data_IF_729843474853
#
_entry.id   IF_729843474853
#
_cell.length_a   1.000
_cell.length_b   1.000
_cell.length_c   1.000
_cell.angle_alpha   90.00
_cell.angle_beta   90.00
_cell.angle_gamma   90.00
#
_symmetry.space_group_name_H-M   'P 1'
#
loop_
_entity.id
_entity.type
_entity.pdbx_description
1 polymer ?
#
# COMPACT_ATOMS: atom_id res chain seq x y z
N UNK A 1 -3.24 -45.01 -22.83
CA UNK A 1 -2.38 -43.81 -23.22
C UNK A 1 -2.94 -42.72 -24.72
N UNK A 2 -4.01 -42.02 -24.19
CA UNK A 2 -4.27 -40.93 -25.13
C UNK A 2 -4.62 -39.77 -24.66
N UNK A 3 -3.72 -38.74 -24.60
CA UNK A 3 -3.64 -37.60 -23.99
C UNK A 3 -3.18 -36.69 -25.20
N UNK A 4 -4.04 -36.27 -26.10
CA UNK A 4 -4.01 -35.07 -27.21
C UNK A 4 -5.05 -34.22 -26.61
N UNK A 5 -5.48 -33.52 -25.81
CA UNK A 5 -5.57 -32.13 -24.95
C UNK A 5 -4.35 -31.56 -25.33
N UNK A 6 -4.29 -31.11 -26.79
CA UNK A 6 -3.46 -30.18 -27.11
C UNK A 6 -3.50 -28.63 -26.54
N UNK A 7 -3.70 -28.11 -24.72
CA UNK A 7 -3.15 -26.87 -24.72
C UNK A 7 -1.81 -26.40 -25.40
N UNK A 8 -1.69 -25.92 -26.42
CA UNK A 8 -0.59 -26.16 -27.19
C UNK A 8 0.49 -24.84 -26.45
N UNK A 9 1.22 -25.54 -25.08
CA UNK A 9 2.04 -24.78 -24.50
C UNK A 9 3.63 -24.82 -25.65
N UNK A 10 3.75 -23.26 -25.55
CA UNK A 10 5.29 -23.13 -27.05
C UNK A 10 6.21 -23.71 -26.85
N UNK A 11 6.32 -24.89 -27.47
CA UNK A 11 7.92 -25.25 -27.59
C UNK A 11 8.50 -25.67 -26.34
N UNK A 12 9.12 -27.03 -26.13
CA UNK A 12 9.91 -27.43 -24.58
C UNK A 12 10.53 -26.46 -24.21
N UNK A 13 11.05 -25.57 -24.64
CA UNK A 13 11.77 -24.59 -24.22
C UNK A 13 11.25 -23.16 -23.84
N UNK A 14 9.70 -22.72 -23.31
CA UNK A 14 9.35 -21.74 -23.16
C UNK A 14 8.49 -22.46 -21.85
N UNK A 15 8.35 -23.64 -21.83
CA UNK A 15 8.12 -24.63 -20.40
C UNK A 15 9.06 -24.51 -19.41
N UNK A 16 9.77 -25.33 -20.13
CA UNK A 16 11.18 -25.26 -19.00
C UNK A 16 11.85 -23.89 -18.62
N UNK A 17 11.51 -22.82 -19.72
CA UNK A 17 11.83 -21.60 -18.83
C UNK A 17 10.36 -21.14 -17.63
N UNK A 18 9.24 -21.19 -17.97
CA UNK A 18 8.61 -21.35 -17.11
C UNK A 18 8.58 -22.12 -15.63
N UNK A 19 9.05 -23.15 -15.74
CA UNK A 19 9.05 -23.88 -14.78
C UNK A 19 10.19 -23.49 -13.89
N UNK A 20 11.20 -23.39 -14.17
CA UNK A 20 12.60 -22.85 -13.74
C UNK A 20 12.57 -21.60 -12.91
N UNK A 21 11.79 -20.19 -13.86
CA UNK A 21 11.56 -19.30 -13.48
C UNK A 21 10.59 -19.30 -12.14
N UNK A 22 9.63 -20.19 -12.21
CA UNK A 22 8.09 -20.51 -11.06
C UNK A 22 8.86 -21.06 -9.95
N UNK A 23 9.65 -21.85 -10.32
CA UNK A 23 10.34 -22.43 -8.59
C UNK A 23 11.60 -21.33 -8.30
N UNK A 24 12.63 -20.52 -9.08
CA UNK A 24 13.00 -19.52 -8.33
C UNK A 24 12.55 -18.24 -7.76
N UNK A 25 11.53 -17.89 -8.35
CA UNK A 25 10.39 -17.09 -7.66
C UNK A 25 9.50 -17.04 -6.46
N UNK A 26 9.35 -18.58 -6.30
CA UNK A 26 8.63 -19.24 -5.10
C UNK A 26 9.67 -19.30 -4.18
N UNK A 27 10.95 -19.64 -4.17
CA UNK A 27 12.14 -19.27 -3.30
C UNK A 27 12.05 -17.69 -2.98
N UNK A 28 12.48 -16.52 -3.89
CA UNK A 28 12.69 -15.50 -4.22
C UNK A 28 11.57 -14.97 -2.64
N UNK A 29 9.89 -15.32 -3.53
CA UNK A 29 9.24 -15.11 -2.39
C UNK A 29 9.16 -15.43 -1.06
N UNK A 30 9.79 -16.44 -0.64
CA UNK A 30 9.65 -17.04 0.52
C UNK A 30 10.56 -16.07 1.61
N UNK A 31 11.95 -15.68 0.97
CA UNK A 31 12.65 -14.75 1.39
C UNK A 31 12.39 -13.66 1.28
N UNK A 32 11.92 -12.60 0.68
CA UNK A 32 11.22 -11.90 0.23
C UNK A 32 10.25 -11.15 1.49
N UNK A 33 9.28 -12.13 1.82
CA UNK A 33 8.47 -12.39 2.77
C UNK A 33 9.27 -12.64 4.10
N UNK A 34 10.15 -13.21 4.37
CA UNK A 34 10.34 -13.51 5.66
C UNK A 34 11.36 -12.04 6.06
N UNK A 35 12.10 -11.35 4.78
CA UNK A 35 12.63 -10.26 5.22
C UNK A 35 11.71 -9.13 5.63
N UNK A 36 10.31 -9.09 4.72
CA UNK A 36 9.32 -7.93 4.67
C UNK A 36 8.43 -8.16 6.32
N UNK A 37 8.46 -9.60 7.11
CA UNK A 37 7.97 -9.72 8.46
C UNK A 37 8.39 -9.12 9.51
N UNK A 38 9.98 -9.60 9.29
CA UNK A 38 11.07 -8.86 10.02
C UNK A 38 11.39 -7.29 10.02
N UNK A 39 10.92 -7.06 8.72
CA UNK A 39 11.21 -5.04 8.76
C UNK A 39 9.57 -4.56 9.92
N UNK A 40 8.93 -5.00 9.23
CA UNK A 40 7.29 -5.51 9.37
C UNK A 40 7.70 -4.97 11.65
N UNK A 41 7.83 -6.48 11.79
CA UNK A 41 8.10 -6.73 13.34
C UNK A 41 9.03 -5.74 13.71
N UNK A 42 9.77 -5.06 13.47
CA UNK A 42 11.02 -3.93 13.72
C UNK A 42 10.04 -3.11 14.09
N UNK A 43 9.63 -2.54 12.85
CA UNK A 43 8.69 -1.47 12.72
C UNK A 43 7.84 -1.40 13.95
N UNK A 44 7.27 -2.33 14.12
CA UNK A 44 5.62 -2.63 15.25
C UNK A 44 6.89 -2.46 16.74
N UNK A 45 8.13 -3.49 16.59
CA UNK A 45 8.33 -3.24 18.21
C UNK A 45 9.44 -2.05 18.40
N UNK A 46 9.34 -1.07 17.62
CA UNK A 46 9.94 0.22 17.99
C UNK A 46 8.84 1.15 18.27
N UNK A 47 7.69 0.98 17.42
CA UNK A 47 6.78 1.75 18.60
C UNK A 47 5.92 1.18 19.78
N UNK A 48 6.18 0.24 19.86
CA UNK A 48 5.52 -0.35 21.51
C UNK A 48 6.59 0.37 22.52
N UNK A 49 7.78 0.70 22.27
CA UNK A 49 8.34 0.89 23.20
C UNK A 49 7.97 2.44 23.84
N UNK A 50 7.12 3.19 22.57
CA UNK A 50 7.03 4.26 23.54
C UNK A 50 5.48 4.22 23.82
N UNK A 51 4.99 4.40 24.96
CA UNK A 51 4.41 3.94 26.00
C UNK A 51 3.01 4.85 25.55
N UNK A 52 2.75 6.71 24.49
CA UNK A 52 2.29 6.83 24.43
C UNK A 52 1.22 6.12 22.83
N UNK A 53 1.98 5.58 21.96
CA UNK A 53 1.73 4.62 20.96
C UNK A 53 1.11 3.81 21.36
N UNK A 54 1.92 3.05 22.16
CA UNK A 54 1.39 0.92 22.56
C UNK A 54 0.05 0.42 22.23
N UNK A 55 -1.20 1.91 22.07
CA UNK A 55 -2.77 1.21 21.44
C UNK A 55 -2.55 1.12 19.88
N UNK A 56 -1.05 1.84 19.10
CA UNK A 56 -1.29 1.77 17.91
C UNK A 56 -0.68 0.52 16.89
N UNK A 57 -0.27 -0.21 17.87
CA UNK A 57 0.46 -1.63 17.41
C UNK A 57 -0.15 -2.37 16.38
N UNK A 58 -1.48 -2.49 16.61
CA UNK A 58 -2.24 -3.44 15.76
C UNK A 58 -2.81 -2.14 15.10
N UNK A 59 -2.57 -1.38 14.67
CA UNK A 59 -3.17 -0.55 13.38
C UNK A 59 -3.20 -1.23 12.25
N UNK A 60 -5.25 -1.21 12.07
CA UNK A 60 -5.37 -1.86 10.64
C UNK A 60 -4.89 -1.40 9.64
N UNK A 61 -3.69 -0.27 9.57
CA UNK A 61 -2.69 -0.68 8.33
C UNK A 61 -1.44 -1.57 8.12
N UNK A 62 -1.00 -2.38 9.79
CA UNK A 62 -0.32 -3.05 10.11
C UNK A 62 -1.03 -4.49 9.18
N UNK A 63 -2.09 -4.56 10.26
CA UNK A 63 -2.94 -5.72 9.39
C UNK A 63 -3.10 -6.16 7.88
N UNK A 64 -3.17 -4.68 7.20
CA UNK A 64 -3.39 -4.90 5.83
C UNK A 64 -2.06 -5.05 5.33
N UNK A 65 -0.79 -4.92 5.67
CA UNK A 65 0.60 -4.98 5.32
C UNK A 65 0.90 -6.89 5.53
N UNK A 66 0.34 -7.11 6.59
CA UNK A 66 0.99 -8.77 7.04
C UNK A 66 -0.06 -9.79 6.36
N UNK A 67 -1.37 -9.11 5.96
CA UNK A 67 -2.61 -9.71 5.17
C UNK A 67 -1.91 -10.11 3.95
N UNK A 68 -1.08 -8.81 3.02
CA UNK A 68 -0.67 -8.78 1.75
C UNK A 68 0.38 -9.88 1.77
N UNK A 69 1.65 -9.64 2.63
CA UNK A 69 2.47 -10.31 2.90
C UNK A 69 2.24 -12.49 3.19
N UNK A 70 1.28 -12.16 3.85
CA UNK A 70 0.62 -13.86 3.53
C UNK A 70 -0.09 -14.22 2.71
N UNK A 71 -1.03 -13.45 2.06
CA UNK A 71 -1.61 -13.82 0.82
C UNK A 71 -0.80 -13.44 -0.68
N UNK A 72 0.28 -12.92 -0.63
CA UNK A 72 1.52 -13.21 -1.47
C UNK A 72 2.10 -14.29 -1.65
N UNK A 73 2.73 -15.08 -0.44
CA UNK A 73 3.36 -16.23 -0.16
C UNK A 73 2.36 -17.16 -0.60
N UNK A 74 1.16 -17.11 -0.02
CA UNK A 74 0.08 -18.09 -0.05
C UNK A 74 0.08 -18.49 -1.68
N UNK A 75 -0.11 -17.36 -2.40
CA UNK A 75 -0.67 -17.40 -3.76
C UNK A 75 0.44 -18.05 -4.30
N UNK A 76 1.69 -17.44 -4.34
CA UNK A 76 2.58 -18.04 -4.89
C UNK A 76 3.14 -20.04 -4.43
N UNK A 77 2.47 -19.89 -3.50
CA UNK A 77 2.96 -21.24 -3.09
C UNK A 77 2.01 -22.38 -3.81
N UNK A 78 0.14 -22.09 -3.64
CA UNK A 78 -0.56 -22.69 -4.77
C UNK A 78 -0.10 -22.48 -5.96
N UNK A 79 0.62 -21.97 -6.53
CA UNK A 79 1.09 -21.86 -7.83
C UNK A 79 2.47 -23.39 -8.24
N UNK A 80 2.89 -22.86 -6.80
CA UNK A 80 4.04 -24.02 -6.99
C UNK A 80 3.57 -25.54 -6.98
N UNK A 81 2.78 -25.81 -5.85
CA UNK A 81 1.51 -26.82 -6.11
C UNK A 81 0.55 -26.97 -7.01
N UNK A 82 -0.15 -26.11 -7.70
CA UNK A 82 -0.51 -26.49 -9.07
C UNK A 82 0.64 -27.06 -10.10
N UNK A 83 2.06 -26.70 -10.10
CA UNK A 83 2.96 -27.26 -10.87
C UNK A 83 3.20 -28.65 -10.49
N UNK A 84 3.33 -28.90 -9.20
CA UNK A 84 3.77 -30.30 -9.29
C UNK A 84 2.52 -31.72 -8.98
N UNK A 85 0.79 -30.70 -8.82
CA UNK A 85 -0.17 -31.75 -9.30
C UNK A 85 -0.15 -32.44 -10.07
N UNK A 86 -0.64 -33.89 -9.64
CA UNK A 86 -0.66 -35.43 -10.69
C UNK A 86 -2.10 -35.59 -11.06
N UNK A 87 -2.73 -34.99 -10.31
CA UNK A 87 -4.26 -34.70 -10.65
C UNK A 87 -5.40 -33.93 -10.90
N UNK A 88 -6.40 -34.02 -12.20
CA UNK A 88 -6.77 -32.57 -12.11
C UNK A 88 -7.57 -32.08 -11.58
N UNK A 89 -8.08 -32.48 -10.38
CA UNK A 89 -8.79 -32.59 -9.62
C UNK A 89 -8.33 -31.08 -8.17
N UNK A 90 -6.51 -31.92 -8.21
CA UNK A 90 -5.98 -31.23 -7.78
C UNK A 90 -5.11 -29.99 -8.40
N UNK A 91 -4.90 -29.68 -9.51
CA UNK A 91 -4.83 -28.99 -10.55
C UNK A 91 -5.48 -28.02 -10.46
N UNK A 92 -7.48 -27.94 -10.59
CA UNK A 92 -7.96 -27.40 -10.46
C UNK A 92 -8.06 -26.58 -9.04
N UNK A 93 -8.15 -27.33 -7.73
CA UNK A 93 -8.02 -27.17 -6.26
C UNK A 93 -6.94 -25.58 -6.49
N UNK A 94 -5.72 -25.92 -6.56
CA UNK A 94 -4.07 -25.25 -6.34
C UNK A 94 -4.66 -24.05 -7.15
N UNK A 95 -4.57 -24.00 -8.39
CA UNK A 95 -5.23 -23.03 -9.10
C UNK A 95 -6.27 -21.95 -8.71
N UNK A 96 -6.94 -22.72 -8.48
CA UNK A 96 -8.49 -22.05 -7.74
C UNK A 96 -7.68 -20.42 -6.51
N UNK A 97 -7.38 -21.51 -5.93
CA UNK A 97 -6.47 -21.20 -4.13
C UNK A 97 -5.75 -19.74 -5.08
N UNK A 98 -5.16 -20.54 -5.50
CA UNK A 98 -3.86 -19.12 -6.18
C UNK A 98 -4.58 -18.00 -6.53
N UNK A 99 -5.86 -17.86 -7.77
CA UNK A 99 -6.81 -16.81 -7.94
C UNK A 99 -7.12 -16.16 -7.15
N UNK A 100 -7.78 -17.18 -5.84
CA UNK A 100 -8.49 -16.27 -4.88
C UNK A 100 -7.14 -15.18 -4.19
N UNK A 101 -6.11 -16.20 -3.99
CA UNK A 101 -5.16 -15.41 -3.33
C UNK A 101 -4.60 -13.70 -4.08
N UNK A 102 -4.57 -13.82 -5.43
CA UNK A 102 -4.66 -12.52 -6.58
C UNK A 102 -5.65 -11.86 -6.34
N UNK A 103 -7.04 -12.03 -6.60
CA UNK A 103 -7.87 -11.39 -6.50
C UNK A 103 -7.97 -10.42 -4.89
N UNK A 104 -7.96 -11.58 -4.04
CA UNK A 104 -7.91 -10.65 -2.48
C UNK A 104 -6.21 -9.81 -2.41
N UNK A 105 -5.28 -10.24 -3.19
CA UNK A 105 -3.88 -9.28 -2.77
C UNK A 105 -4.50 -7.98 -3.67
N UNK A 106 -5.26 -8.11 -4.64
CA UNK A 106 -5.75 -6.56 -6.02
C UNK A 106 -6.51 -5.67 -4.37
N UNK A 107 -7.86 -6.34 -3.97
CA UNK A 107 -8.86 -5.84 -2.81
C UNK A 107 -7.68 -5.22 -1.85
N UNK A 108 -7.09 -6.27 -1.23
CA UNK A 108 -5.83 -5.16 -0.21
C UNK A 108 -5.33 -4.09 -0.61
N UNK A 109 -4.56 -4.30 -1.53
CA UNK A 109 -4.07 -3.02 -2.57
C UNK A 109 -5.16 -1.93 -2.17
N UNK A 110 -6.22 -1.79 -3.12
CA UNK A 110 -6.88 -1.00 -3.60
C UNK A 110 -7.75 -0.39 -1.98
N UNK A 111 -7.82 -1.31 -0.80
CA UNK A 111 -8.06 -0.16 0.33
C UNK A 111 -7.08 -0.08 1.42
N UNK A 112 -5.91 -0.75 1.35
CA UNK A 112 -4.27 -0.18 1.34
C UNK A 112 -4.20 1.39 0.94
N UNK A 113 -3.91 1.71 -0.20
CA UNK A 113 -3.98 2.62 -0.96
C UNK A 113 -5.03 3.80 -0.65
N UNK A 114 -6.46 3.48 -0.64
CA UNK A 114 -7.52 4.38 0.29
C UNK A 114 -6.87 4.40 1.70
N UNK A 115 -7.04 3.94 2.61
CA UNK A 115 -6.58 3.88 3.86
C UNK A 115 -5.87 4.93 3.84
N UNK A 116 -4.41 4.75 3.36
CA UNK A 116 -3.63 5.73 3.26
C UNK A 116 -3.65 7.15 2.71
N UNK A 117 -4.41 7.20 1.52
CA UNK A 117 -4.50 8.39 0.65
C UNK A 117 -5.21 9.34 1.19
N UNK A 118 -6.36 8.94 2.57
CA UNK A 118 -7.54 9.18 2.73
C UNK A 118 -7.41 10.38 3.48
N UNK A 119 -6.22 10.64 4.31
CA UNK A 119 -5.65 12.03 4.72
C UNK A 119 -5.83 13.12 3.68
N UNK A 120 -5.05 12.74 2.67
CA UNK A 120 -4.49 13.59 1.34
C UNK A 120 -6.07 13.98 0.74
N UNK A 121 -6.26 13.14 0.84
CA UNK A 121 -8.13 13.24 0.03
C UNK A 121 -9.11 14.31 0.65
N UNK A 122 -9.14 13.82 2.29
CA UNK A 122 -9.72 14.65 2.73
C UNK A 122 -9.36 16.24 2.79
N UNK A 123 -7.78 16.12 2.47
CA UNK A 123 -7.37 17.90 2.28
C UNK A 123 -7.43 18.41 1.35
N UNK A 124 -8.05 17.72 0.20
CA UNK A 124 -7.93 18.13 -1.38
C UNK A 124 -9.01 17.89 -1.70
N UNK A 125 -9.99 16.97 -1.77
CA UNK A 125 -11.08 17.13 -2.57
C UNK A 125 -12.50 15.92 -1.33
N UNK A 126 -12.84 16.49 -0.08
CA UNK A 126 -13.61 15.96 0.58
C UNK A 126 -15.09 15.52 0.21
N UNK A 127 -15.36 16.34 -0.36
CA UNK A 127 -16.50 15.30 -1.45
C UNK A 127 -16.47 14.03 -1.80
N UNK A 128 -15.28 13.59 -1.89
CA UNK A 128 -15.44 11.94 -2.74
C UNK A 128 -15.57 11.38 -1.81
N UNK A 129 -15.73 11.43 -0.49
CA UNK A 129 -15.39 10.45 0.79
C UNK A 129 -16.48 9.33 0.81
N UNK A 130 -17.49 10.02 0.84
CA UNK A 130 -19.01 9.23 1.04
C UNK A 130 -19.18 8.67 -0.09
N UNK A 131 -19.14 8.63 -1.50
CA UNK A 131 -18.98 7.76 -2.75
C UNK A 131 -17.71 6.20 -2.35
N UNK A 132 -17.06 6.61 -1.54
CA UNK A 132 -15.87 5.31 -1.80
C UNK A 132 -16.39 4.00 -1.47
N UNK A 133 -17.18 4.32 0.00
CA UNK A 133 -17.61 2.81 0.50
C UNK A 133 -18.25 2.10 -0.98
N UNK A 134 -18.99 2.59 -1.32
CA UNK A 134 -19.62 2.35 -2.67
C UNK A 134 -18.78 1.98 -3.96
N UNK A 135 -17.79 2.44 -3.85
CA UNK A 135 -16.49 1.63 -4.57
C UNK A 135 -16.36 1.05 -5.09
N UNK A 136 -15.56 0.90 -3.16
CA UNK A 136 -15.04 -0.87 -2.84
C UNK A 136 -16.32 -2.09 -2.77
N UNK A 137 -17.57 -1.41 -2.27
CA UNK A 137 -18.65 -2.87 -2.57
C UNK A 137 -19.14 -3.73 -3.83
N UNK A 138 -18.93 -1.92 -4.89
CA UNK A 138 -18.48 -2.35 -6.45
C UNK A 138 -17.45 -3.30 -6.79
N UNK A 139 -16.37 -2.88 -6.71
CA UNK A 139 -15.62 -3.55 -6.82
C UNK A 139 -15.39 -5.05 -6.23
N UNK A 140 -15.64 -5.30 -5.25
CA UNK A 140 -15.41 -6.75 -4.89
C UNK A 140 -16.88 -6.84 -5.57
N UNK A 141 -17.73 -6.80 -5.44
CA UNK A 141 -18.72 -7.23 -6.54
C UNK A 141 -18.29 -8.29 -7.80
N UNK A 142 -17.77 -6.64 -8.52
CA UNK A 142 -16.56 -7.33 -9.73
C UNK A 142 -15.39 -8.78 -9.55
N UNK A 143 -15.07 -8.26 -8.62
CA UNK A 143 -14.12 -9.38 -8.00
C UNK A 143 -14.40 -10.85 -7.69
N UNK A 144 -15.60 -10.83 -7.05
CA UNK A 144 -16.23 -12.28 -6.92
C UNK A 144 -17.23 -12.83 -8.42
N UNK A 145 -17.28 -11.53 -9.03
CA UNK A 145 -17.74 -12.19 -10.26
C UNK A 145 -16.85 -12.65 -11.25
N UNK A 146 -15.39 -11.83 -11.29
CA UNK A 146 -14.97 -12.50 -12.66
C UNK A 146 -14.09 -13.51 -11.53
N UNK A 147 -14.15 -13.80 -9.93
CA UNK A 147 -13.37 -15.39 -9.45
C UNK A 147 -14.33 -16.12 -9.76
N UNK A 148 -15.99 -16.46 -9.83
CA UNK A 148 -16.56 -17.24 -9.95
C UNK A 148 -16.88 -17.76 -11.94
N UNK A 149 -16.46 -16.65 -12.83
CA UNK A 149 -16.18 -16.98 -14.31
C UNK A 149 -14.73 -17.37 -14.02
N UNK A 150 -13.70 -16.82 -13.39
CA UNK A 150 -12.57 -18.19 -13.73
C UNK A 150 -12.82 -19.03 -13.36
N UNK A 151 -13.05 -19.88 -12.24
CA UNK A 151 -13.18 -21.24 -11.72
C UNK A 151 -14.36 -21.73 -12.78
N UNK A 152 -15.53 -21.34 -13.29
CA UNK A 152 -15.88 -21.79 -14.66
C UNK A 152 -15.32 -21.93 -15.46
N UNK A 153 -14.11 -21.29 -16.03
CA UNK A 153 -13.28 -21.70 -16.75
C UNK A 153 -12.39 -22.53 -17.04
N UNK A 154 -11.96 -22.86 -15.70
CA UNK A 154 -10.99 -23.87 -15.42
C UNK A 154 -11.88 -25.52 -15.40
N UNK A 155 -13.19 -24.96 -14.40
CA UNK A 155 -14.18 -26.46 -14.66
C UNK A 155 -14.46 -27.03 -16.27
N UNK A 156 -14.67 -25.76 -17.33
CA UNK A 156 -15.17 -25.48 -18.65
C UNK A 156 -13.58 -26.78 -19.36
N UNK A 157 -12.80 -26.37 -18.90
CA UNK A 157 -11.44 -27.07 -19.70
C UNK A 157 -10.91 -28.30 -19.31
N UNK A 158 -11.50 -28.49 -17.67
CA UNK A 158 -10.86 -29.93 -17.18
C UNK A 158 -12.34 -30.56 -17.52
N UNK A 159 -13.79 -30.73 -18.21
CA UNK A 159 -14.90 -31.43 -18.06
C UNK A 159 -15.12 -31.33 -19.57
N UNK A 160 -14.87 -32.51 -20.18
CA UNK A 160 -16.00 -32.64 -21.67
C UNK A 160 -17.21 -32.09 -21.80
N UNK A 161 -18.18 -32.27 -20.86
CA UNK A 161 -19.72 -31.85 -21.25
C UNK A 161 -19.57 -30.49 -21.25
N UNK A 162 -18.53 -29.22 -21.08
CA UNK A 162 -18.79 -27.69 -20.70
C UNK A 162 -17.93 -27.16 -22.64
N UNK A 163 -17.82 -27.99 -23.43
CA UNK A 163 -16.76 -27.66 -24.60
C UNK A 163 -17.45 -26.66 -25.46
N UNK A 164 -18.79 -26.78 -25.58
CA UNK A 164 -19.51 -26.01 -26.49
C UNK A 164 -19.63 -24.60 -25.66
N UNK A 165 -19.22 -24.20 -24.23
CA UNK A 165 -19.82 -22.90 -23.35
C UNK A 165 -17.98 -22.46 -23.29
N UNK A 166 -16.79 -23.07 -23.99
CA UNK A 166 -15.36 -22.57 -23.78
C UNK A 166 -15.28 -20.75 -24.14
N UNK A 167 -15.37 -20.73 -25.24
CA UNK A 167 -15.54 -19.59 -26.30
C UNK A 167 -16.24 -18.58 -25.58
N UNK A 168 -17.28 -19.15 -24.50
CA UNK A 168 -18.18 -18.06 -24.00
C UNK A 168 -17.80 -17.79 -22.97
N UNK A 169 -17.42 -18.59 -22.12
CA UNK A 169 -16.71 -18.27 -20.44
C UNK A 169 -15.65 -17.82 -20.95
N UNK A 170 -14.66 -18.42 -22.13
CA UNK A 170 -13.16 -17.29 -22.11
C UNK A 170 -13.17 -16.02 -22.24
N UNK A 171 -14.35 -15.75 -23.49
CA UNK A 171 -14.65 -14.22 -23.59
C UNK A 171 -15.25 -13.63 -22.10
N UNK A 172 -16.44 -14.21 -21.75
CA UNK A 172 -16.72 -13.38 -20.36
C UNK A 172 -15.27 -13.17 -19.44
N UNK A 173 -15.02 -14.35 -19.04
CA UNK A 173 -13.51 -14.31 -18.14
C UNK A 173 -12.33 -13.63 -18.65
N UNK A 174 -11.81 -13.33 -19.90
CA UNK A 174 -11.08 -12.23 -20.85
C UNK A 174 -11.52 -10.57 -20.73
N UNK A 175 -12.84 -10.50 -20.64
CA UNK A 175 -13.58 -8.77 -20.29
C UNK A 175 -13.53 -9.10 -18.90
N UNK A 176 -13.76 -9.22 -18.34
CA UNK A 176 -14.61 -9.06 -16.58
C UNK A 176 -12.52 -8.93 -16.17
N UNK A 177 -11.74 -9.42 -16.44
CA UNK A 177 -9.77 -9.19 -16.25
C UNK A 177 -9.44 -8.28 -16.89
N UNK A 178 -10.04 -7.77 -17.85
CA UNK A 178 -9.75 -6.32 -18.64
C UNK A 178 -10.45 -5.22 -17.92
N UNK A 179 -11.89 -5.29 -17.49
CA UNK A 179 -12.59 -4.59 -16.83
C UNK A 179 -12.02 -3.97 -15.27
N UNK A 180 -11.84 -5.26 -15.00
CA UNK A 180 -11.20 -5.10 -13.65
C UNK A 180 -9.38 -4.59 -13.64
N UNK A 181 -8.84 -4.71 -14.77
CA UNK A 181 -7.68 -4.07 -14.69
C UNK A 181 -7.63 -2.26 -15.16
N UNK A 182 -8.59 -1.91 -15.70
CA UNK A 182 -9.02 -0.29 -16.40
C UNK A 182 -9.49 0.21 -14.89
N UNK A 183 -10.45 -0.74 -14.21
CA UNK A 183 -11.07 0.07 -13.06
C UNK A 183 -10.12 0.12 -12.02
N UNK A 184 -8.77 -0.54 -11.80
CA UNK A 184 -7.65 -0.58 -11.03
C UNK A 184 -6.61 0.98 -11.78
N UNK A 185 -6.42 0.66 -12.96
CA UNK A 185 -5.75 2.10 -13.49
C UNK A 185 -6.65 3.49 -13.73
N UNK A 186 -7.77 3.28 -13.10
CA UNK A 186 -8.34 4.72 -13.35
C UNK A 186 -8.01 4.75 -11.69
N UNK A 187 -8.75 4.00 -10.85
CA UNK A 187 -8.31 4.00 -9.49
C UNK A 187 -6.74 4.75 -8.93
N UNK A 188 -5.99 4.28 -9.60
CA UNK A 188 -4.63 4.69 -9.34
C UNK A 188 -4.13 6.40 -10.11
N UNK A 189 -4.69 6.25 -10.84
CA UNK A 189 -4.77 7.45 -11.71
C UNK A 189 -5.69 8.59 -11.07
N UNK A 190 -6.72 8.77 -10.39
CA UNK A 190 -7.28 9.36 -9.45
C UNK A 190 -6.40 9.66 -8.68
N UNK A 191 -6.06 8.52 -7.67
CA UNK A 191 -5.18 8.75 -6.29
C UNK A 191 -4.20 9.46 -6.82
N UNK A 192 -2.82 9.46 -8.17
CA UNK A 192 -2.43 9.67 -8.58
C UNK A 192 -2.37 11.20 -8.65
N UNK A 193 -3.32 11.61 -9.28
CA UNK A 193 -3.74 13.29 -9.76
C UNK A 193 -3.81 14.19 -8.17
N UNK A 194 -4.48 13.34 -7.40
CA UNK A 194 -4.77 13.84 -6.08
C UNK A 194 -3.27 14.38 -5.15
N UNK A 195 -2.50 12.61 -5.58
CA UNK A 195 -0.81 13.61 -4.52
C UNK A 195 -0.23 14.04 -5.25
N UNK A 196 -0.22 14.42 -6.84
CA UNK A 196 0.00 15.61 -7.23
C UNK A 196 -0.35 16.85 -7.08
N UNK A 197 -1.90 16.71 -7.23
CA UNK A 197 -2.61 18.34 -7.16
C UNK A 197 -2.18 18.43 -5.54
N UNK A 198 -1.92 17.79 -4.61
CA UNK A 198 -1.58 18.37 -3.28
C UNK A 198 -0.27 18.49 -3.34
N UNK A 199 1.09 17.62 -3.52
CA UNK A 199 2.11 18.13 -3.81
C UNK A 199 2.29 19.75 -4.44
N UNK A 200 1.17 20.00 -5.43
CA UNK A 200 1.96 21.25 -6.12
C UNK A 200 0.87 22.85 -4.85
N UNK A 201 -0.12 22.68 -4.63
CA UNK A 201 -0.52 23.31 -3.64
C UNK A 201 0.17 23.48 -2.29
N UNK A 202 0.69 22.61 -1.75
CA UNK A 202 0.83 22.74 -0.26
C UNK A 202 2.14 23.06 -0.18
N UNK A 203 2.93 24.16 0.09
CA UNK A 203 3.90 24.96 0.01
C UNK A 203 4.74 24.85 1.46
N UNK A 204 3.85 24.84 2.45
CA UNK A 204 4.46 25.16 4.15
C UNK A 204 5.26 24.11 4.23
N UNK A 205 6.05 24.31 5.66
CA UNK A 205 6.90 23.15 6.13
C UNK A 205 5.88 22.36 7.43
N UNK A 206 4.72 23.04 7.72
CA UNK A 206 4.16 22.63 9.23
C UNK A 206 4.19 20.98 9.16
N UNK A 207 4.56 20.61 10.20
CA UNK A 207 5.07 19.06 10.45
C UNK A 207 3.32 18.23 10.09
N UNK A 208 2.46 18.56 10.11
CA UNK A 208 1.48 17.99 9.35
C UNK A 208 1.26 17.78 7.57
N UNK A 209 1.76 18.75 7.11
CA UNK A 209 2.25 18.87 5.90
C UNK A 209 2.93 18.30 5.54
N UNK A 210 4.42 17.66 6.04
CA UNK A 210 5.45 16.85 5.92
C UNK A 210 5.08 15.56 5.92
N UNK A 211 4.08 15.21 6.57
CA UNK A 211 3.88 13.71 6.71
C UNK A 211 2.65 13.58 5.61
N UNK A 212 2.11 14.30 5.27
CA UNK A 212 1.46 14.36 3.77
C UNK A 212 1.80 14.45 2.67
N UNK A 213 3.43 15.20 2.77
CA UNK A 213 3.69 14.80 1.46
C UNK A 213 5.10 14.17 1.70
N UNK A 214 4.99 13.01 2.77
CA UNK A 214 6.01 12.00 2.46
C UNK A 214 4.92 10.94 1.76
N UNK A 215 3.60 11.04 2.22
CA UNK A 215 2.52 10.33 1.91
C UNK A 215 2.14 10.36 -0.07
N UNK A 216 2.58 11.29 0.05
CA UNK A 216 1.77 11.76 -1.87
C UNK A 216 3.16 11.30 -2.76
N UNK A 217 4.50 10.93 -2.34
CA UNK A 217 5.60 10.98 -2.85
C UNK A 217 5.97 9.36 -2.91
N UNK A 218 5.43 8.30 -1.47
CA UNK A 218 5.70 7.18 -1.97
C UNK A 218 4.27 6.62 -2.40
N UNK A 219 2.82 7.50 -2.34
CA UNK A 219 1.80 7.03 -3.35
C UNK A 219 2.21 6.90 -4.78
N UNK A 220 2.94 7.82 -5.28
CA UNK A 220 2.71 8.05 -6.80
C UNK A 220 4.10 6.64 -6.74
N UNK A 221 5.26 7.11 -6.50
CA UNK A 221 5.76 5.67 -6.60
C UNK A 221 5.17 3.93 -6.28
N UNK A 222 4.30 4.40 -6.00
CA UNK A 222 2.86 2.99 -5.40
C UNK A 222 2.39 2.65 -6.80
N UNK A 223 1.71 3.35 -6.95
CA UNK A 223 0.63 3.45 -8.50
C UNK A 223 1.77 3.56 -9.57
N UNK A 224 3.22 4.04 -9.77
CA UNK A 224 3.90 3.69 -10.88
C UNK A 224 4.43 2.08 -10.39
N UNK A 225 4.06 1.58 -9.63
CA UNK A 225 4.82 0.28 -9.18
C UNK A 225 3.76 -0.89 -9.51
N UNK A 226 2.19 -0.64 -9.63
CA UNK A 226 1.20 -0.80 -9.83
C UNK A 226 0.80 -0.99 -11.26
N UNK A 227 0.83 0.39 -11.77
CA UNK A 227 0.93 0.19 -13.17
C UNK A 227 1.98 -0.66 -14.29
N UNK A 228 3.57 -1.02 -13.40
CA UNK A 228 3.82 -2.28 -14.17
C UNK A 228 3.80 -3.32 -13.96
N UNK A 229 3.02 -3.56 -12.49
CA UNK A 229 2.95 -4.98 -12.90
C UNK A 229 1.45 -5.40 -13.09
N UNK A 230 0.53 -4.38 -13.44
CA UNK A 230 -0.70 -4.31 -14.26
C UNK A 230 -0.48 -4.84 -15.76
N UNK A 231 0.61 -4.11 -16.09
CA UNK A 231 1.23 -4.31 -17.78
C UNK A 231 1.79 -5.68 -17.81
N UNK A 232 2.65 -6.15 -16.49
CA UNK A 232 3.17 -7.13 -16.44
C UNK A 232 2.16 -8.40 -16.12
N UNK A 233 0.93 -8.43 -16.00
CA UNK A 233 -0.17 -9.43 -15.88
C UNK A 233 -0.64 -9.68 -17.46
N UNK A 234 -1.00 -8.61 -17.72
CA UNK A 234 -2.02 -8.36 -19.48
C UNK A 234 -0.76 -9.10 -20.67
N UNK A 235 0.74 -8.31 -20.35
CA UNK A 235 1.38 -9.12 -21.06
C UNK A 235 2.09 -10.65 -20.95
N UNK A 236 1.95 -10.90 -20.10
CA UNK A 236 2.20 -12.44 -19.77
C UNK A 236 1.10 -13.13 -20.42
N UNK A 237 -0.02 -12.29 -19.65
CA UNK A 237 -1.44 -13.74 -20.23
C UNK A 237 -1.32 -13.75 -21.63
N UNK A 238 -0.94 -12.32 -22.44
CA UNK A 238 -1.53 -12.64 -24.02
C UNK A 238 -0.36 -13.40 -24.61
N UNK A 239 1.21 -13.32 -24.14
CA UNK A 239 2.31 -13.95 -24.46
C UNK A 239 2.17 -15.55 -23.97
N UNK A 240 1.67 -15.86 -23.07
CA UNK A 240 1.30 -17.14 -22.42
C UNK A 240 0.38 -18.01 -23.66
N UNK A 241 -0.57 -17.37 -23.95
CA UNK A 241 -1.71 -17.95 -25.21
C UNK A 241 -1.14 -17.81 -26.40
N UNK A 242 -0.39 -16.91 -27.15
CA UNK A 242 -0.05 -16.23 -27.75
C UNK A 242 1.70 -15.77 -27.90
N UNK A 243 2.67 -17.11 -28.28
CA UNK A 243 3.95 -16.81 -28.00
C UNK A 243 4.45 -15.93 -29.38
N UNK A 244 4.28 -14.90 -29.31
CA UNK A 244 4.98 -14.38 -30.43
C UNK A 244 6.03 -13.22 -30.01
N UNK A 245 6.48 -13.54 -28.93
CA UNK A 245 7.95 -12.44 -28.43
C UNK A 245 8.94 -14.38 -28.18
N UNK A 246 10.48 -13.31 -27.86
CA UNK A 246 11.51 -14.32 -27.62
C UNK A 246 11.46 -14.76 -26.01
N UNK A 247 11.74 -16.08 -26.15
CA UNK A 247 11.75 -16.64 -24.47
C UNK A 247 11.82 -15.61 -23.23
N UNK A 248 13.22 -14.88 -23.62
CA UNK A 248 13.64 -13.45 -22.85
C UNK A 248 12.59 -13.06 -22.22
N UNK A 249 11.27 -12.22 -23.43
CA UNK A 249 10.54 -11.11 -23.09
C UNK A 249 9.74 -11.76 -22.36
N UNK A 250 9.53 -13.20 -22.76
CA UNK A 250 8.25 -14.18 -22.04
C UNK A 250 8.49 -14.21 -20.28
N UNK A 251 9.98 -14.75 -19.97
CA UNK A 251 10.22 -14.65 -18.70
C UNK A 251 10.50 -13.49 -18.24
N UNK A 252 10.72 -12.29 -18.73
CA UNK A 252 11.00 -11.15 -18.28
C UNK A 252 9.76 -10.45 -17.66
N UNK A 253 8.57 -11.20 -18.34
CA UNK A 253 7.26 -10.47 -17.67
C UNK A 253 6.48 -10.84 -16.73
N UNK A 254 7.14 -12.74 -16.54
CA UNK A 254 6.66 -13.51 -15.79
C UNK A 254 7.18 -12.84 -14.61
N UNK A 255 8.64 -12.65 -14.04
CA UNK A 255 9.08 -12.01 -12.99
C UNK A 255 8.83 -11.03 -12.64
N UNK A 256 8.16 -9.57 -14.03
CA UNK A 256 7.24 -8.46 -13.39
C UNK A 256 5.97 -9.01 -12.82
N UNK A 257 5.19 -10.06 -13.72
CA UNK A 257 3.84 -10.71 -12.77
C UNK A 257 4.30 -11.23 -11.27
N UNK A 258 5.40 -11.81 -11.19
CA UNK A 258 5.23 -12.73 -10.14
C UNK A 258 5.77 -11.14 -8.64
N UNK A 259 7.21 -10.50 -9.10
CA UNK A 259 7.70 -9.43 -7.84
C UNK A 259 6.65 -8.31 -7.84
N UNK A 260 5.66 -7.90 -9.15
CA UNK A 260 5.16 -6.87 -8.28
C UNK A 260 4.72 -6.57 -7.15
N UNK A 261 4.12 -7.67 -6.60
CA UNK A 261 3.26 -7.74 -5.31
C UNK A 261 3.98 -7.15 -3.95
N UNK A 262 5.36 -7.84 -5.01
CA UNK A 262 6.73 -7.84 -3.45
C UNK A 262 7.50 -6.41 -3.23
N UNK A 263 7.88 -6.18 -4.43
CA UNK A 263 8.25 -4.96 -4.37
C UNK A 263 7.30 -3.36 -4.36
N UNK A 264 5.59 -3.76 -4.33
CA UNK A 264 4.87 -2.83 -4.03
C UNK A 264 4.72 -2.90 -2.48
N UNK A 265 4.95 -3.85 -1.71
CA UNK A 265 4.83 -4.29 -0.45
C UNK A 265 6.53 -3.34 0.30
N UNK A 266 7.41 -3.73 -0.13
CA UNK A 266 8.71 -3.18 0.17
C UNK A 266 8.87 -1.66 0.27
N UNK A 267 7.78 -0.77 -0.88
CA UNK A 267 7.17 0.63 -1.29
C UNK A 267 6.72 0.91 0.05
N UNK A 268 5.98 0.05 0.44
CA UNK A 268 5.08 0.24 1.57
C UNK A 268 5.47 0.16 2.68
N UNK A 269 6.33 -0.26 3.33
CA UNK A 269 7.17 -0.66 4.55
C UNK A 269 8.24 0.63 4.23
N UNK A 270 9.12 0.83 3.54
CA UNK A 270 9.72 1.91 3.09
C UNK A 270 8.92 3.25 3.29
N UNK A 271 7.69 3.24 2.75
CA UNK A 271 6.95 4.59 3.05
C UNK A 271 6.44 4.77 4.67
N UNK A 272 6.35 3.64 5.28
CA UNK A 272 6.16 3.12 6.93
C UNK A 272 7.17 3.81 8.05
N UNK A 273 8.56 3.44 7.25
CA UNK A 273 9.63 3.69 8.07
C UNK A 273 9.73 5.07 8.13
N UNK A 274 9.89 6.05 6.75
CA UNK A 274 9.57 7.41 6.33
C UNK A 274 8.28 8.42 7.42
N UNK A 275 7.18 7.83 7.84
CA UNK A 275 6.37 8.28 8.34
C UNK A 275 6.69 8.22 9.88
N UNK A 276 7.14 7.19 10.30
CA UNK A 276 7.92 6.80 11.25
C UNK A 276 8.78 7.61 11.77
N UNK A 277 10.01 8.02 11.16
CA UNK A 277 11.06 9.03 11.47
C UNK A 277 10.43 10.74 11.27
N UNK A 278 9.55 10.71 10.24
CA UNK A 278 9.01 12.11 10.32
C UNK A 278 7.92 12.57 11.61
N UNK A 279 7.25 11.43 11.95
CA UNK A 279 6.88 11.50 13.63
C UNK A 279 7.68 11.60 15.10
N UNK A 280 8.77 11.31 14.70
CA UNK A 280 10.15 11.15 15.74
C UNK A 280 11.00 12.81 15.47
N UNK A 281 10.70 12.84 14.20
CA UNK A 281 11.04 14.65 14.25
C UNK A 281 10.00 15.69 14.56
N UNK A 282 8.76 15.63 13.94
CA UNK A 282 7.95 16.29 14.54
C UNK A 282 7.82 16.37 16.18
N UNK A 283 8.17 15.55 17.14
CA UNK A 283 7.94 15.44 18.20
C UNK A 283 8.97 16.29 19.12
N UNK A 284 9.96 15.95 18.38
CA UNK A 284 11.64 16.80 18.59
C UNK A 284 11.23 18.21 18.45
N UNK A 285 10.71 19.00 17.66
CA UNK A 285 10.22 19.83 16.87
C UNK A 285 9.39 20.62 18.08
N UNK A 286 8.18 19.86 18.60
CA UNK A 286 7.38 19.96 19.23
C UNK A 286 8.06 20.51 20.92
N UNK A 287 8.75 19.44 21.52
CA UNK A 287 9.22 19.67 22.70
C UNK A 287 10.62 20.72 22.49
N UNK A 288 11.24 21.04 21.61
CA UNK A 288 12.01 22.08 21.46
C UNK A 288 11.16 23.62 21.60
N UNK A 289 10.26 23.51 20.84
CA UNK A 289 9.67 24.66 20.80
C UNK A 289 9.00 24.86 22.14
N UNK A 290 8.08 24.08 22.73
CA UNK A 290 7.84 24.27 24.44
C UNK A 290 8.62 24.25 25.38
N UNK A 291 9.99 24.00 25.31
CA UNK A 291 11.36 24.24 25.89
C UNK A 291 11.81 26.23 25.82
N UNK A 292 11.86 26.30 24.32
CA UNK A 292 12.06 27.72 23.58
C UNK A 292 11.04 28.36 24.79
N UNK A 293 9.43 28.16 24.61
CA UNK A 293 8.43 28.72 25.10
C UNK A 293 8.75 29.25 26.21
N UNK A 294 9.05 28.30 27.19
CA UNK A 294 9.16 27.58 28.76
C UNK A 294 10.14 28.35 29.49
N UNK A 295 11.58 28.96 28.25
CA UNK A 295 12.62 29.73 28.53
C UNK A 295 12.06 30.89 28.29
N UNK A 296 11.39 31.64 27.35
CA UNK A 296 10.71 32.85 26.73
C UNK A 296 9.63 33.37 28.17
N UNK A 297 9.05 32.15 28.79
CA UNK A 297 7.77 32.78 29.40
C UNK A 297 8.66 33.01 31.31
N UNK A 298 9.71 32.10 31.74
CA UNK A 298 10.37 32.61 32.51
C UNK A 298 11.40 33.99 32.44
N UNK A 299 11.69 33.73 31.37
CA UNK A 299 13.26 34.95 31.29
C UNK A 299 11.99 36.42 31.43
N UNK A 300 10.69 36.27 30.53
CA UNK A 300 9.72 37.37 30.81
C UNK A 300 9.19 37.77 32.60
N UNK A 301 8.55 36.83 33.07
CA UNK A 301 8.57 36.84 34.22
C UNK A 301 9.70 37.53 35.06
N UNK A 302 10.75 37.31 34.64
CA UNK A 302 12.48 37.98 35.98
C UNK A 302 12.29 39.52 35.58
N UNK A 303 12.18 39.81 34.08
CA UNK A 303 12.28 41.26 33.81
C UNK A 303 11.25 41.41 34.28
N UNK A 304 9.81 41.19 34.13
CA UNK A 304 8.60 41.85 35.03
C UNK A 304 8.67 42.01 36.61
N UNK A 305 9.33 40.99 37.20
CA UNK A 305 9.84 41.02 38.45
C UNK A 305 10.89 41.78 38.87
N UNK A 306 11.86 42.08 38.01
CA UNK A 306 12.99 43.27 38.05
C UNK A 306 12.74 44.48 37.94
N UNK A 307 11.62 44.70 36.92
CA UNK A 307 10.98 46.01 37.19
C UNK A 307 10.16 46.38 38.32
N UNK A 308 9.12 45.23 38.38
CA UNK A 308 8.67 45.48 39.79
C UNK A 308 9.35 46.46 40.73
N UNK A 309 10.12 45.46 41.22
CA UNK A 309 11.21 45.61 42.27
C UNK A 309 11.91 47.02 42.30
N UNK A 310 12.26 47.24 41.37
CA UNK A 310 13.29 48.75 40.92
C UNK A 310 11.84 49.91 40.96
N UNK A 311 10.49 49.89 40.70
CA UNK A 311 9.58 51.11 40.63
C UNK A 311 8.87 50.99 41.78
N UNK A 312 8.85 49.52 42.78
CA UNK A 312 8.32 50.28 44.31
C UNK A 312 9.84 50.69 45.54
N UNK A 313 11.07 50.30 44.71
CA UNK A 313 11.73 51.32 45.50
C UNK A 313 12.23 52.70 45.74
N UNK A 314 11.51 53.48 44.08
CA UNK A 314 11.36 54.79 44.11
C UNK A 314 10.08 55.20 44.72
N UNK A 315 9.89 54.95 45.95
CA UNK A 315 9.15 56.00 46.39
C UNK A 315 9.90 56.80 47.75
N UNK A 316 10.59 57.67 47.75
CA UNK A 316 11.06 58.36 48.75
C UNK A 316 10.31 59.80 48.56
N UNK A 317 9.18 59.88 49.72
CA UNK A 317 9.68 61.09 50.85
C UNK A 317 9.24 62.20 49.98
N UNK A 318 7.98 62.45 50.10
CA UNK A 318 7.41 64.07 49.61
C UNK A 318 6.35 63.80 50.10
N UNK A 319 5.79 63.94 51.19
CA UNK A 319 4.74 64.26 51.71
C UNK A 319 4.93 64.83 53.43
N UNK A 320 6.04 65.45 53.50
CA UNK A 320 6.46 65.93 55.31
C UNK A 320 6.71 67.52 55.38
N UNK A 321 6.63 68.37 54.25
CA UNK A 321 6.73 69.84 54.21
C UNK A 321 5.78 70.63 53.48
N UNK A 322 4.54 70.46 54.15
CA UNK A 322 3.30 71.43 54.05
C UNK A 322 2.72 72.17 55.09
N UNK A 323 2.82 71.70 56.73
CA UNK A 323 2.33 72.36 57.44
C UNK A 323 3.28 72.96 58.82
N UNK A 324 4.09 74.61 57.95
CA UNK A 324 4.79 75.18 59.17
C UNK A 324 4.42 76.39 58.53
N UNK A 325 3.62 77.03 58.74
CA UNK A 325 3.71 78.63 58.37
C UNK A 325 2.00 79.07 57.87
N UNK A 326 1.76 79.47 59.45
CA UNK A 326 0.62 80.33 59.09
C UNK A 326 -0.08 80.43 60.55
N UNK A 327 0.68 81.26 61.50
CA UNK A 327 0.20 81.84 62.55
C UNK A 327 1.61 83.42 62.37
#
# INVERSE_FOLDING_TARGET
MNSTNSTLFPTDSYYDGYLTVGAQDFWITIVASALQLTILGYLMYTKTKNPQTRRKVYSATNTLLLLMIFINCMTIAFNALYVGATTESSMLAYLSLSYVGTLSSQCLIIIYSWKRGRPVFHAMIPSIEPYLPAFFVLFGLLQANQFAWTVMQFCASAFSFTEEWTNVVDGVTNALSVTVNVVMLLFDALVTIVYILYLRAMKSDLPDVAKLKVISRYGIASCFCMEVWLIGIVLFNYWFVTPTVSIFWFLVSLRIYDFGPIIYVFLQLAMKWSLQQEEVRGEKMKRERIETARIVSTRGTSVAMRTSVITMAEKPEKSRMSRIMSQ
#
